data_IF_880530228281
#
_entry.id   IF_880530228281
#
_cell.length_a   1.000
_cell.length_b   1.000
_cell.length_c   1.000
_cell.angle_alpha   90.00
_cell.angle_beta   90.00
_cell.angle_gamma   90.00
#
_symmetry.space_group_name_H-M   'P 1'
#
loop_
_entity.id
_entity.type
_entity.pdbx_description
1 polymer ?
#
# COMPACT_ATOMS: atom_id res chain seq x y z
N UNK A 1 10.99 14.68 18.14
CA UNK A 1 9.54 13.99 19.24
C UNK A 1 10.12 12.59 18.35
N UNK A 2 9.84 11.49 18.97
CA UNK A 2 10.15 10.39 18.33
C UNK A 2 8.54 9.90 18.27
N UNK A 3 8.21 10.36 16.74
CA UNK A 3 6.61 9.56 16.39
C UNK A 3 7.26 8.27 16.63
N UNK A 4 5.90 7.27 17.55
CA UNK A 4 6.06 5.86 17.41
C UNK A 4 5.75 5.14 16.47
N UNK A 5 6.14 4.85 15.49
CA UNK A 5 6.26 4.62 14.03
C UNK A 5 4.99 3.47 14.06
N UNK A 6 5.20 2.56 15.19
CA UNK A 6 3.79 1.54 15.04
C UNK A 6 2.37 2.06 15.18
N UNK A 7 2.32 3.57 15.37
CA UNK A 7 0.98 3.98 15.44
C UNK A 7 0.28 4.52 14.09
N UNK A 8 1.59 5.47 13.45
CA UNK A 8 1.45 6.10 12.17
C UNK A 8 1.13 5.34 11.19
N UNK A 9 1.93 3.98 10.99
CA UNK A 9 2.29 3.01 9.61
C UNK A 9 1.78 1.89 10.46
N UNK A 10 0.45 1.43 9.91
CA UNK A 10 -0.53 0.34 10.62
C UNK A 10 0.36 -0.69 9.48
N UNK A 11 0.80 -2.07 9.77
CA UNK A 11 0.73 -2.94 9.20
C UNK A 11 0.37 -3.39 7.73
N UNK A 12 0.93 -3.66 6.51
CA UNK A 12 0.36 -4.16 5.89
C UNK A 12 0.32 -5.84 5.76
N UNK A 13 -1.21 -6.03 5.25
CA UNK A 13 -1.18 -7.85 5.66
C UNK A 13 -1.02 -8.51 4.26
N UNK A 14 -1.22 -7.50 2.96
CA UNK A 14 -1.43 -7.60 1.85
C UNK A 14 -2.81 -8.40 0.96
N UNK A 15 -3.86 -7.72 1.67
CA UNK A 15 -5.25 -7.82 1.45
C UNK A 15 -5.68 -7.14 0.58
N UNK A 16 -5.55 -6.79 -0.29
CA UNK A 16 -5.77 -5.84 -2.07
C UNK A 16 -7.34 -5.60 -2.10
N UNK A 17 -8.34 -6.51 -0.97
CA UNK A 17 -10.10 -6.19 -1.26
C UNK A 17 -10.07 -4.83 -0.11
N UNK A 18 -9.32 -5.01 0.99
CA UNK A 18 -9.85 -3.91 2.07
C UNK A 18 -8.49 -2.61 2.12
N UNK A 19 -7.17 -3.32 1.53
CA UNK A 19 -5.85 -2.28 1.75
C UNK A 19 -5.98 -2.20 0.37
N UNK A 20 -4.80 -1.10 0.07
CA UNK A 20 -4.31 -0.16 -1.30
C UNK A 20 -2.80 -0.25 -1.12
N UNK A 21 -2.18 -1.21 -1.33
CA UNK A 21 -0.98 -1.02 -1.15
C UNK A 21 0.15 0.49 -1.76
N UNK A 22 -0.76 1.10 -2.68
CA UNK A 22 -0.53 2.43 -2.84
C UNK A 22 -0.57 3.48 -1.96
N UNK A 23 -1.96 3.26 -1.23
CA UNK A 23 -2.22 4.74 -0.18
C UNK A 23 -1.19 4.16 0.89
N UNK A 24 -1.22 2.83 1.50
CA UNK A 24 -0.12 2.70 2.46
C UNK A 24 1.00 3.32 2.13
N UNK A 25 1.61 2.79 0.91
CA UNK A 25 3.16 3.20 0.47
C UNK A 25 3.40 4.24 0.28
N UNK A 26 2.15 5.72 0.18
CA UNK A 26 2.27 6.78 0.40
C UNK A 26 2.34 7.52 1.48
N UNK A 27 1.80 6.99 2.59
CA UNK A 27 2.04 7.02 3.72
C UNK A 27 3.24 6.73 4.73
N UNK A 28 3.98 5.67 4.28
CA UNK A 28 5.12 5.23 4.90
C UNK A 28 6.24 5.81 4.00
N UNK A 29 5.69 6.84 2.57
CA UNK A 29 6.89 7.78 2.47
C UNK A 29 6.58 9.27 3.38
N UNK A 30 5.26 9.56 3.39
CA UNK A 30 5.15 10.56 3.77
C UNK A 30 5.40 10.59 5.66
N UNK A 31 5.97 9.28 5.70
CA UNK A 31 6.81 9.01 7.97
C UNK A 31 7.48 8.94 7.37
N UNK A 32 8.42 8.56 6.32
CA UNK A 32 9.63 8.63 5.92
C UNK A 32 10.56 10.15 5.85
N UNK A 33 9.55 11.03 5.29
CA UNK A 33 10.15 12.09 5.10
C UNK A 33 9.95 13.25 6.39
N UNK A 34 9.28 12.56 6.81
CA UNK A 34 8.69 13.65 8.54
C UNK A 34 10.00 13.39 9.14
N UNK A 35 10.26 12.07 9.29
CA UNK A 35 11.24 11.36 10.05
C UNK A 35 12.67 11.56 9.32
N UNK A 36 13.03 12.10 8.57
CA UNK A 36 14.10 12.54 7.75
C UNK A 36 15.05 11.18 7.31
N UNK A 37 14.48 9.91 6.86
CA UNK A 37 15.32 8.76 6.72
C UNK A 37 16.01 8.70 5.38
N UNK A 38 16.79 8.12 5.46
CA UNK A 38 17.81 7.91 4.25
C UNK A 38 17.13 6.61 3.28
N UNK A 39 17.33 6.86 2.17
CA UNK A 39 17.04 5.27 1.06
C UNK A 39 17.09 3.85 1.58
N UNK A 40 18.84 3.89 2.47
CA UNK A 40 18.70 2.52 2.97
C UNK A 40 18.37 2.45 3.86
N UNK A 41 17.65 3.60 4.96
CA UNK A 41 16.68 3.57 5.87
C UNK A 41 15.36 2.90 5.39
N UNK A 42 15.12 3.24 4.64
CA UNK A 42 13.41 3.21 3.84
C UNK A 42 13.86 2.03 3.26
N UNK A 43 14.80 1.39 2.93
CA UNK A 43 15.04 -0.13 2.87
C UNK A 43 14.82 -0.99 3.31
N UNK A 44 15.45 -0.41 4.31
CA UNK A 44 15.60 -1.77 5.47
C UNK A 44 14.69 -1.90 6.53
N UNK A 45 13.54 -0.56 6.67
CA UNK A 45 12.51 -0.42 7.43
C UNK A 45 11.12 -0.74 6.72
N UNK A 46 11.09 -0.85 5.41
CA UNK A 46 9.89 -1.39 4.26
C UNK A 46 9.45 -2.51 5.09
N UNK A 47 10.44 -3.63 4.91
CA UNK A 47 10.06 -5.54 5.72
C UNK A 47 9.31 -5.45 7.03
N UNK A 48 9.53 -4.07 8.05
CA UNK A 48 8.85 -4.17 9.20
C UNK A 48 7.52 -4.02 9.51
N UNK A 49 7.17 -2.82 8.14
CA UNK A 49 5.61 -3.03 8.15
C UNK A 49 4.89 -3.96 7.26
N UNK A 50 5.44 -4.84 6.78
CA UNK A 50 4.61 -6.17 5.92
C UNK A 50 4.17 -7.39 6.72
N UNK A 51 3.45 -7.59 6.79
CA UNK A 51 2.84 -9.00 7.38
C UNK A 51 1.88 -10.12 6.33
N UNK A 52 2.12 -10.90 7.13
CA UNK A 52 1.12 -12.11 6.06
C UNK A 52 1.50 -12.45 4.68
N UNK A 53 0.11 -12.10 3.58
CA UNK A 53 0.81 -12.30 2.05
C UNK A 53 2.07 -11.15 1.91
N UNK A 54 1.77 -10.21 2.40
CA UNK A 54 3.07 -8.90 2.07
C UNK A 54 4.35 -9.06 2.32
N UNK A 55 4.25 -9.97 3.81
CA UNK A 55 5.76 -10.22 4.13
C UNK A 55 6.11 -11.86 3.18
N UNK A 56 5.22 -12.52 3.01
CA UNK A 56 5.34 -13.73 2.46
C UNK A 56 6.28 -13.24 0.38
N UNK A 57 5.71 -12.40 0.22
CA UNK A 57 5.85 -11.77 -1.04
C UNK A 57 7.63 -10.93 -0.69
N UNK A 58 7.24 -10.25 0.27
CA UNK A 58 9.31 -10.17 0.44
C UNK A 58 9.84 -11.01 0.50
N UNK A 59 9.53 -11.98 1.84
CA UNK A 59 10.65 -12.97 1.27
C UNK A 59 10.92 -14.28 0.61
N UNK A 60 10.22 -14.27 -0.92
CA UNK A 60 10.80 -14.65 -1.99
C UNK A 60 11.78 -14.34 -2.67
N UNK A 61 11.55 -12.32 -2.86
CA UNK A 61 12.41 -11.90 -3.34
C UNK A 61 14.04 -12.09 -2.89
N UNK A 62 14.87 -12.74 -4.38
CA UNK A 62 15.73 -12.30 -4.39
C UNK A 62 16.64 -10.86 -3.75
N UNK A 63 17.92 -11.57 -2.81
CA UNK A 63 18.72 -10.55 -1.94
C UNK A 63 18.80 -9.45 -2.91
N UNK A 64 19.01 -9.35 -3.90
CA UNK A 64 19.52 -8.14 -5.35
C UNK A 64 18.33 -6.94 -5.28
N UNK A 65 17.46 -7.78 -4.76
CA UNK A 65 15.67 -6.79 -5.22
C UNK A 65 15.48 -6.68 -4.08
N UNK A 66 15.41 -6.86 -3.04
CA UNK A 66 15.97 -6.32 -1.47
C UNK A 66 16.90 -5.24 -1.15
N UNK A 67 17.85 -5.15 -1.97
CA UNK A 67 18.69 -3.93 -1.50
C UNK A 67 18.51 -2.56 -2.37
N UNK A 68 17.94 -2.36 -3.19
CA UNK A 68 17.26 -1.92 -3.84
C UNK A 68 15.63 -1.32 -3.98
N UNK A 69 15.42 -0.16 -3.31
CA UNK A 69 13.90 0.22 -2.79
C UNK A 69 13.34 0.06 -3.73
N UNK A 70 13.52 0.41 -4.83
CA UNK A 70 12.77 0.76 -6.58
C UNK A 70 12.19 -0.14 -6.65
N UNK A 71 13.50 -1.32 -6.89
CA UNK A 71 13.18 -2.99 -7.02
C UNK A 71 11.87 -3.45 -6.44
N UNK A 72 11.79 -3.28 -5.41
CA UNK A 72 11.08 -4.07 -4.07
C UNK A 72 9.70 -3.06 -4.67
N UNK A 73 9.61 -2.12 -4.44
CA UNK A 73 8.22 -1.43 -4.35
C UNK A 73 7.78 -1.59 -5.56
N UNK A 74 8.36 -1.57 -6.92
CA UNK A 74 7.87 -2.23 -8.24
C UNK A 74 7.47 -4.04 -7.69
N UNK A 75 8.47 -4.37 -7.13
CA UNK A 75 7.68 -6.00 -6.97
C UNK A 75 6.59 -5.98 -5.82
N UNK A 76 6.36 -5.32 -4.92
CA UNK A 76 5.39 -5.09 -4.33
C UNK A 76 3.87 -4.51 -4.49
N UNK A 77 4.23 -3.81 -5.70
CA UNK A 77 2.95 -3.17 -6.33
C UNK A 77 2.98 -3.92 -7.84
N UNK A 78 3.71 -4.70 -8.31
CA UNK A 78 3.26 -5.88 -9.02
C UNK A 78 2.17 -6.93 -8.37
N UNK A 79 2.39 -7.62 -7.42
CA UNK A 79 2.13 -8.78 -6.08
C UNK A 79 0.48 -8.09 -6.43
N UNK A 80 0.42 -6.44 -5.28
CA UNK A 80 -0.86 -6.12 -4.17
C UNK A 80 -1.64 -5.22 -5.62
N UNK A 81 -1.07 -4.89 -6.63
CA UNK A 81 -1.77 -3.88 -7.37
C UNK A 81 -3.25 -4.71 -7.81
N UNK A 82 -4.28 -3.81 -7.67
CA UNK A 82 -5.40 -4.85 -8.05
C UNK A 82 -5.36 -4.54 -9.71
N UNK A 83 -5.27 -5.56 -10.56
CA UNK A 83 -5.76 -5.60 -11.71
C UNK A 83 -7.38 -5.06 -12.29
N UNK A 84 -6.81 -4.61 -13.59
CA UNK A 84 -8.17 -3.48 -14.45
C UNK A 84 -9.25 -4.68 -13.92
N UNK A 85 -9.21 -5.59 -13.87
CA UNK A 85 -10.68 -6.94 -13.63
C UNK A 85 -11.05 -6.63 -12.54
N UNK A 86 -10.01 -6.75 -11.20
CA UNK A 86 -10.43 -6.72 -9.48
C UNK A 86 -10.73 -4.90 -9.71
N UNK A 87 -10.40 -4.13 -10.31
CA UNK A 87 -10.48 -2.68 -10.43
C UNK A 87 -12.55 -2.18 -11.08
N UNK A 88 -12.58 -2.98 -12.30
CA UNK A 88 -13.69 -2.91 -12.44
C UNK A 88 -14.93 -3.59 -11.45
N UNK A 89 -14.37 -5.02 -11.07
CA UNK A 89 -15.05 -5.63 -10.15
C UNK A 89 -15.61 -5.28 -8.54
N UNK A 90 -14.62 -4.19 -8.73
CA UNK A 90 -14.58 -3.24 -7.10
C UNK A 90 -15.68 -1.97 -7.55
N UNK A 91 -15.71 -1.53 -8.98
CA UNK A 91 -16.51 -0.57 -9.05
C UNK A 91 -18.00 -0.92 -8.91
N UNK A 92 -18.07 -2.32 -9.62
CA UNK A 92 -19.74 -2.58 -9.99
C UNK A 92 -20.21 -3.05 -8.79
N UNK A 93 -19.16 -3.91 -8.23
CA UNK A 93 -20.42 -3.59 -6.11
C UNK A 93 -20.22 -2.78 -5.40
N UNK A 94 -19.61 -1.68 -5.74
CA UNK A 94 -19.73 -0.38 -4.99
C UNK A 94 -21.21 -0.02 -4.86
N UNK A 95 -22.07 0.25 -3.57
CA UNK A 95 -22.94 0.95 -3.25
C UNK A 95 -22.70 1.72 -2.19
N UNK A 96 -23.46 2.66 -2.46
CA UNK A 96 -23.13 3.96 -1.25
C UNK A 96 -23.77 3.38 0.03
N UNK A 97 -23.03 3.81 1.11
CA UNK A 97 -23.55 3.15 2.74
C UNK A 97 -24.62 4.21 3.00
N UNK A 98 -25.28 3.90 4.06
CA UNK A 98 -25.87 4.73 4.44
C UNK A 98 -25.36 5.53 5.39
N UNK A 99 -25.14 6.95 5.52
CA UNK A 99 -24.14 7.66 6.23
C UNK A 99 -23.02 7.95 5.94
N UNK A 100 -22.63 7.72 4.58
CA UNK A 100 -21.84 8.20 3.72
C UNK A 100 -21.77 9.28 3.35
N UNK A 101 -20.70 10.38 3.54
CA UNK A 101 -20.50 11.27 2.27
C UNK A 101 -20.57 11.10 1.01
N UNK A 102 -21.21 11.62 0.33
CA UNK A 102 -21.29 11.69 -1.46
C UNK A 102 -20.04 11.91 -2.13
N UNK A 103 -19.37 13.01 -1.22
CA UNK A 103 -18.00 12.99 -2.10
C UNK A 103 -16.90 11.71 -2.31
N UNK A 104 -16.75 11.36 -0.76
CA UNK A 104 -16.57 10.12 -0.42
C UNK A 104 -16.79 9.07 -1.13
N UNK A 105 -17.88 8.32 -1.53
CA UNK A 105 -18.65 7.72 -2.56
C UNK A 105 -17.95 7.84 -3.88
N UNK A 106 -18.12 9.55 -4.59
CA UNK A 106 -17.49 9.56 -5.64
C UNK A 106 -15.84 9.68 -6.13
N UNK A 107 -15.27 10.00 -4.97
CA UNK A 107 -13.68 9.67 -4.80
C UNK A 107 -13.66 8.25 -4.80
N UNK A 108 -14.34 7.30 -4.32
CA UNK A 108 -13.86 5.68 -4.46
C UNK A 108 -13.90 5.38 -5.58
N UNK A 109 -15.56 5.63 -6.52
CA UNK A 109 -15.60 5.67 -7.29
C UNK A 109 -14.76 6.10 -9.20
N UNK A 110 -14.29 7.27 -8.45
CA UNK A 110 -13.23 7.56 -9.73
C UNK A 110 -11.87 6.80 -9.52
N UNK A 111 -11.58 6.51 -8.60
CA UNK A 111 -10.33 5.79 -7.88
C UNK A 111 -10.19 4.55 -8.63
N UNK A 112 -11.48 3.65 -8.77
CA UNK A 112 -11.83 2.36 -9.38
C UNK A 112 -11.81 2.73 -10.85
N UNK A 113 -12.14 3.50 -11.54
CA UNK A 113 -12.47 3.88 -13.03
C UNK A 113 -10.56 4.29 -13.61
N UNK A 114 -9.90 4.80 -12.50
CA UNK A 114 -8.47 5.08 -13.21
C UNK A 114 -7.19 3.72 -12.91
N UNK A 115 -8.34 3.29 -12.11
CA UNK A 115 -7.29 1.80 -11.75
C UNK A 115 -7.42 0.47 -13.29
N UNK A 116 -8.82 0.91 -13.45
CA UNK A 116 -9.56 -0.51 -14.67
C UNK A 116 -8.78 0.28 -15.87
#
# INVERSE_FOLDING_TARGET
>A
MSLKLDQVIKKFHGNTATESFERWYQKYCLAAKIQGWSEEQRTQYLPLFLEDAAWSVYDQLPKSDKSDINCLIKKLTAAFSPTPADAFIAFQSRRFVQGESIDNYVSDLKRYLTLS
#
